data_IF_881879510632
#
_entry.id   IF_881879510632
#
_cell.length_a   1.000
_cell.length_b   1.000
_cell.length_c   1.000
_cell.angle_alpha   90.00
_cell.angle_beta   90.00
_cell.angle_gamma   90.00
#
_symmetry.space_group_name_H-M   'P 1'
#
loop_
_entity.id
_entity.type
_entity.pdbx_description
1 polymer ?
#
# COMPACT_ATOMS: atom_id res chain seq x y z
N UNK A 1 9.55 7.89 8.78
CA UNK A 1 8.88 7.46 7.53
C UNK A 1 7.85 8.94 6.95
N UNK A 2 7.82 8.62 5.99
CA UNK A 2 6.82 9.88 5.21
C UNK A 2 5.42 10.24 5.34
N UNK A 3 4.97 10.66 6.07
CA UNK A 3 3.62 11.46 6.07
C UNK A 3 2.90 11.28 4.97
N UNK A 4 3.09 11.07 3.80
CA UNK A 4 2.32 11.21 2.80
C UNK A 4 2.26 9.81 2.13
N UNK A 5 3.33 9.05 2.78
CA UNK A 5 3.15 8.03 2.19
C UNK A 5 1.49 6.54 1.82
N UNK A 6 0.95 6.80 3.22
CA UNK A 6 -0.37 6.44 2.83
C UNK A 6 -1.49 7.01 1.81
N UNK A 7 -1.12 8.26 1.10
CA UNK A 7 -1.89 9.03 0.65
C UNK A 7 -1.45 8.26 -0.95
N UNK A 8 0.05 8.56 -0.81
CA UNK A 8 0.71 8.09 -2.53
C UNK A 8 0.19 7.11 -2.69
N UNK A 9 0.51 5.63 -1.67
CA UNK A 9 0.05 4.35 -1.86
C UNK A 9 -1.34 4.57 -2.44
N UNK A 10 -2.35 5.09 -1.57
CA UNK A 10 -3.74 4.95 -2.11
C UNK A 10 -4.22 5.57 -3.31
N UNK A 11 -3.43 6.85 -3.44
CA UNK A 11 -3.37 7.56 -4.68
C UNK A 11 -3.27 6.18 -5.95
N UNK A 12 -1.94 5.98 -6.03
CA UNK A 12 -1.60 5.04 -7.39
C UNK A 12 -2.26 4.35 -7.62
N UNK A 13 -2.80 3.28 -6.05
CA UNK A 13 -3.82 2.46 -6.68
C UNK A 13 -5.28 2.42 -7.45
N UNK A 14 -5.39 3.77 -7.38
CA UNK A 14 -6.48 3.88 -7.36
C UNK A 14 -6.60 4.54 -8.84
N UNK A 15 -5.71 5.31 -9.58
CA UNK A 15 -5.32 5.60 -10.51
C UNK A 15 -5.28 4.37 -11.73
N UNK A 16 -4.48 3.19 -11.33
CA UNK A 16 -4.66 2.29 -11.90
C UNK A 16 -5.67 1.20 -11.70
N UNK A 17 -6.60 1.65 -11.34
CA UNK A 17 -7.96 0.96 -10.69
C UNK A 17 -8.29 -0.02 -10.15
N UNK A 18 -6.80 -0.71 -9.42
CA UNK A 18 -6.59 -1.83 -8.44
C UNK A 18 -7.51 -1.32 -7.32
N UNK A 19 -7.94 -2.61 -6.97
CA UNK A 19 -8.68 -2.84 -5.72
C UNK A 19 -7.77 -3.04 -4.69
N UNK A 20 -7.97 -2.91 -3.42
CA UNK A 20 -7.23 -3.15 -1.89
C UNK A 20 -7.03 -4.53 -1.61
N UNK A 21 -7.59 -5.64 -2.60
CA UNK A 21 -7.69 -7.19 -2.38
C UNK A 21 -6.94 -7.52 -3.76
N UNK A 22 -6.93 -6.94 -4.81
CA UNK A 22 -5.77 -7.24 -5.82
C UNK A 22 -4.66 -6.91 -5.24
N UNK A 23 -4.31 -5.91 -4.56
CA UNK A 23 -2.65 -4.98 -4.57
C UNK A 23 -2.23 -6.12 -2.97
N UNK A 24 -3.08 -6.33 -2.31
CA UNK A 24 -2.68 -7.25 -1.38
C UNK A 24 -2.58 -8.44 -1.51
N UNK A 25 -2.89 -8.90 -2.27
CA UNK A 25 -2.92 -10.33 -2.96
C UNK A 25 -1.57 -10.39 -3.53
N UNK A 26 -1.31 -9.65 -4.60
CA UNK A 26 -0.36 -9.63 -5.18
C UNK A 26 1.35 -9.24 -4.40
N UNK A 27 0.89 -8.73 -3.31
CA UNK A 27 1.91 -8.18 -2.41
C UNK A 27 2.22 -8.75 -0.89
N UNK A 28 1.43 -10.12 -1.16
CA UNK A 28 1.37 -11.28 -0.32
C UNK A 28 0.60 -10.59 1.29
N UNK A 29 0.25 -9.71 1.01
CA UNK A 29 -0.83 -9.06 2.51
C UNK A 29 -1.98 -9.43 2.75
N UNK A 30 -2.29 -9.48 3.81
CA UNK A 30 -3.80 -9.46 4.07
C UNK A 30 -4.47 -7.87 3.31
N UNK A 31 -5.94 -7.98 3.21
CA UNK A 31 -6.85 -6.67 2.90
C UNK A 31 -6.49 -5.82 3.93
N UNK A 32 -6.70 -6.23 5.11
CA UNK A 32 -6.76 -5.96 5.91
C UNK A 32 -5.66 -4.72 6.51
N UNK A 33 -4.43 -5.39 6.17
CA UNK A 33 -3.00 -4.99 6.43
C UNK A 33 -2.68 -3.82 5.09
N UNK A 34 -2.88 -3.78 4.08
CA UNK A 34 -3.20 -3.06 3.60
C UNK A 34 -3.95 -1.69 3.10
N UNK A 35 -5.15 -2.19 3.66
CA UNK A 35 -5.69 -0.67 4.71
C UNK A 35 -5.77 -0.17 5.51
N UNK A 36 -4.66 -0.66 6.84
CA UNK A 36 -4.23 -0.26 7.54
C UNK A 36 -2.81 0.78 7.23
N UNK A 37 -2.17 0.40 6.07
CA UNK A 37 -1.70 0.87 5.44
C UNK A 37 -1.62 2.55 5.00
N UNK A 38 -2.77 2.27 3.98
CA UNK A 38 -3.34 2.90 3.70
C UNK A 38 -3.97 4.31 4.24
N UNK A 39 -4.49 3.81 5.65
CA UNK A 39 -4.91 5.22 6.31
C UNK A 39 -4.14 5.52 7.52
N UNK A 40 -2.59 4.77 7.58
CA UNK A 40 -1.95 5.29 8.27
C UNK A 40 -2.21 5.09 9.53
N UNK A 41 -2.81 4.25 9.85
CA UNK A 41 -2.89 3.36 11.21
C UNK A 41 -1.95 2.48 11.65
N UNK A 42 -1.10 2.01 10.67
CA UNK A 42 -0.37 1.42 10.85
C UNK A 42 1.16 1.92 10.14
N UNK A 43 2.38 1.98 10.52
CA UNK A 43 3.70 2.09 9.93
C UNK A 43 3.94 0.88 9.10
N UNK A 44 4.24 1.15 7.97
CA UNK A 44 4.80 0.46 6.94
C UNK A 44 6.67 -0.15 7.51
N UNK A 45 6.97 -1.32 7.23
CA UNK A 45 8.54 -1.23 7.20
C UNK A 45 8.98 -0.71 5.77
N UNK A 46 10.32 -0.88 5.87
CA UNK A 46 10.94 -0.96 4.87
C UNK A 46 11.19 -1.69 3.65
N UNK A 47 11.05 -2.74 3.78
CA UNK A 47 10.36 -4.02 2.80
C UNK A 47 9.39 -3.64 2.07
N UNK A 48 8.11 -3.16 2.87
CA UNK A 48 7.08 -3.06 2.06
C UNK A 48 7.26 -1.29 1.34
N UNK A 49 8.03 -0.65 1.66
CA UNK A 49 8.31 0.74 0.54
C UNK A 49 8.60 0.10 -0.53
N UNK A 50 9.81 -0.80 -0.59
CA UNK A 50 10.64 -1.46 -1.39
C UNK A 50 9.82 -1.94 -2.68
N UNK A 51 8.51 -3.14 -2.17
CA UNK A 51 7.45 -3.42 -2.42
C UNK A 51 7.04 -2.72 -3.45
N UNK A 52 6.43 -1.82 -2.73
CA UNK A 52 5.55 -0.83 -3.41
C UNK A 52 5.93 0.11 -4.58
N UNK A 53 7.59 0.25 -4.19
CA UNK A 53 7.69 1.40 -5.46
C UNK A 53 8.41 -0.08 -6.47
N UNK A 54 8.60 -1.17 -6.27
CA UNK A 54 8.87 -1.74 -7.53
C UNK A 54 7.38 -2.00 -7.73
N UNK A 55 6.24 -2.36 -7.47
CA UNK A 55 5.09 -2.68 -8.19
C UNK A 55 4.34 -1.81 -8.70
N UNK A 56 4.27 -0.41 -8.38
CA UNK A 56 4.06 0.78 -8.91
C UNK A 56 4.71 1.31 -9.59
#
# INVERSE_FOLDING_TARGET
MNKDFPRIITFLRKERGLSQKQVACDMGISQALLSHYEKGIRECGLDFLVKTAEYY
#
